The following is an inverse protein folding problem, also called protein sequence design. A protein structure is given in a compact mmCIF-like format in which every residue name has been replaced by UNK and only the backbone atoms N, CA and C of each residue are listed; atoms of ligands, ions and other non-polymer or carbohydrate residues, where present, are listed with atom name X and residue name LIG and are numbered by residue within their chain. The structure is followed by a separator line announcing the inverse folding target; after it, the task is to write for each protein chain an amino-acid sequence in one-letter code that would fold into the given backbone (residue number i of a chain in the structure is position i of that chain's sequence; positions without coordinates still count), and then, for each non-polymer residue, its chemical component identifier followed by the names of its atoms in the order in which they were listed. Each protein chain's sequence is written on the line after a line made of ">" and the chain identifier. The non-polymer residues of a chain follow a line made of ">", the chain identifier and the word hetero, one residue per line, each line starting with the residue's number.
data_IF_739642502971
#
_entry.id   IF_739642502971
#
_cell.length_a   1.000
_cell.length_b   1.000
_cell.length_c   1.000
_cell.angle_alpha   90.00
_cell.angle_beta   90.00
_cell.angle_gamma   90.00
#
_symmetry.space_group_name_H-M   'P 1'
#
loop_
_entity.id
_entity.type
_entity.pdbx_description
1 polymer ?
#
# COMPACT_ATOMS: atom_id res chain seq x y z
N UNK A 1 -1.24 -12.15 -3.66
CA UNK A 1 0.19 -12.13 -3.98
C UNK A 1 1.35 -12.73 -3.10
N UNK A 2 2.01 -13.54 -3.64
CA UNK A 2 2.91 -14.50 -3.16
C UNK A 2 4.40 -13.92 -3.03
N UNK A 3 5.18 -13.87 -1.70
CA UNK A 3 6.35 -13.46 -1.87
C UNK A 3 7.05 -14.42 -1.61
N UNK A 4 8.43 -14.97 -1.74
CA UNK A 4 9.28 -15.42 -1.33
C UNK A 4 10.40 -15.30 -0.76
N UNK A 5 10.78 -16.10 0.60
CA UNK A 5 11.97 -16.05 0.86
C UNK A 5 12.96 -15.70 0.79
N UNK A 6 13.60 -13.91 0.81
CA UNK A 6 15.17 -13.42 -0.02
C UNK A 6 16.37 -15.21 0.20
N UNK A 7 16.78 -15.21 -0.83
CA UNK A 7 18.16 -16.31 -1.24
C UNK A 7 19.48 -15.59 0.03
N UNK A 8 19.40 -13.86 0.25
CA UNK A 8 20.34 -13.37 0.78
C UNK A 8 20.09 -12.26 1.30
N UNK A 9 20.51 -12.12 2.09
CA UNK A 9 20.75 -10.37 3.15
C UNK A 9 22.36 -9.82 2.70
N UNK A 10 23.05 -10.10 2.08
CA UNK A 10 24.32 -9.63 1.88
C UNK A 10 24.07 -8.80 0.72
N UNK A 11 24.36 -7.31 0.54
CA UNK A 11 24.39 -7.28 -0.08
C UNK A 11 25.47 -6.93 -1.93
N UNK A 12 24.60 -6.69 -2.36
CA UNK A 12 25.19 -7.24 -4.01
C UNK A 12 26.32 -5.52 -4.49
N UNK A 13 25.75 -4.55 -4.20
CA UNK A 13 26.41 -3.24 -4.57
C UNK A 13 25.81 -2.37 -3.29
N UNK A 14 27.25 -1.43 -3.47
CA UNK A 14 26.89 0.11 -2.13
C UNK A 14 25.95 0.94 -2.30
N UNK A 15 24.43 1.02 -1.72
CA UNK A 15 23.89 2.48 -1.72
C UNK A 15 24.18 3.32 -1.13
N UNK A 16 23.82 4.71 -1.36
CA UNK A 16 23.70 5.89 -0.79
C UNK A 16 23.06 6.36 -0.61
N UNK A 17 22.21 7.01 0.93
CA UNK A 17 21.46 7.81 1.24
C UNK A 17 21.26 8.76 0.41
N UNK A 18 20.11 9.19 0.48
CA UNK A 18 19.41 10.62 -0.31
C UNK A 18 20.07 10.69 -2.07
N UNK A 19 20.51 9.67 -2.00
CA UNK A 19 20.93 9.24 -3.81
C UNK A 19 19.56 8.58 -4.93
N UNK A 20 19.16 9.64 -5.43
CA UNK A 20 17.55 8.73 -6.45
C UNK A 20 18.72 7.77 -7.40
N UNK A 21 19.91 8.01 -7.79
CA UNK A 21 20.12 6.78 -8.91
C UNK A 21 20.85 5.98 -8.05
N UNK A 22 21.31 5.84 -7.11
CA UNK A 22 21.92 5.06 -6.34
C UNK A 22 21.88 4.66 -5.03
N UNK A 23 20.45 4.07 -4.38
CA UNK A 23 19.68 3.55 -2.89
C UNK A 23 19.66 2.27 -2.66
N UNK A 24 20.31 1.56 -3.62
CA UNK A 24 19.68 -0.51 -4.30
C UNK A 24 21.01 -0.89 -3.36
N UNK A 25 20.48 -1.76 -2.69
CA UNK A 25 21.82 -2.62 -2.56
C UNK A 25 21.63 -3.82 -2.88
N UNK A 26 20.31 -4.56 -2.78
CA UNK A 26 20.40 -5.91 -3.41
C UNK A 26 18.57 -5.73 -4.48
N UNK A 27 19.20 -5.99 -5.86
CA UNK A 27 18.05 -5.71 -6.80
C UNK A 27 17.03 -6.38 -6.55
N UNK A 28 17.39 -7.88 -6.93
CA UNK A 28 16.88 -8.94 -7.03
C UNK A 28 16.28 -9.80 -5.12
N UNK A 29 15.69 -9.09 -4.24
CA UNK A 29 15.50 -9.35 -2.85
C UNK A 29 14.33 -10.03 -2.53
N UNK A 30 13.30 -9.66 -3.05
CA UNK A 30 11.61 -10.47 -2.56
C UNK A 30 11.72 -10.83 -3.94
N UNK A 31 11.61 -12.44 -3.92
CA UNK A 31 10.76 -12.68 -5.42
C UNK A 31 9.55 -12.47 -5.12
N UNK A 32 8.40 -12.04 -6.22
CA UNK A 32 6.95 -12.21 -5.91
C UNK A 32 6.22 -12.84 -7.12
N UNK A 33 5.09 -13.15 -6.70
CA UNK A 33 3.90 -13.59 -8.26
C UNK A 33 2.28 -13.11 -7.72
N UNK A 34 1.77 -12.74 -8.82
CA UNK A 34 0.48 -12.74 -8.74
C UNK A 34 -0.45 -13.69 -9.24
N UNK A 35 -1.73 -13.51 -9.17
CA UNK A 35 -2.55 -14.57 -9.38
C UNK A 35 -3.00 -14.42 -11.02
N UNK A 36 -2.44 -13.79 -11.67
CA UNK A 36 -2.74 -12.77 -12.91
C UNK A 36 -1.75 -13.69 -13.53
N UNK A 37 -0.24 -14.01 -13.16
CA UNK A 37 0.51 -14.61 -13.86
C UNK A 37 1.64 -13.97 -14.13
N UNK A 38 1.58 -12.78 -13.39
CA UNK A 38 2.81 -11.67 -13.34
C UNK A 38 3.73 -12.09 -12.35
N UNK A 39 4.63 -11.39 -12.44
CA UNK A 39 6.19 -11.78 -11.17
C UNK A 39 6.91 -11.34 -11.32
N UNK A 40 8.09 -10.49 -10.59
CA UNK A 40 9.07 -9.89 -10.44
C UNK A 40 9.92 -9.96 -8.60
N UNK A 41 10.12 -9.03 -8.32
CA UNK A 41 10.89 -8.66 -7.13
C UNK A 41 10.90 -7.45 -7.01
N UNK A 42 10.89 -7.43 -5.37
CA UNK A 42 11.65 -6.02 -4.63
C UNK A 42 12.75 -6.02 -4.45
N UNK A 43 13.35 -4.85 -4.29
CA UNK A 43 14.64 -4.31 -3.87
C UNK A 43 14.82 -4.24 -2.41
N UNK A 44 16.17 -4.58 -2.34
CA UNK A 44 16.60 -3.72 -0.55
C UNK A 44 16.94 -2.46 -0.95
N UNK A 45 16.88 -1.56 0.29
CA UNK A 45 17.66 -0.10 -0.14
C UNK A 45 18.61 0.18 0.95
N UNK A 46 19.26 1.35 0.49
CA UNK A 46 20.16 1.62 2.02
C UNK A 46 19.91 1.96 3.26
N UNK A 47 18.72 2.18 3.39
CA UNK A 47 17.94 3.17 4.47
C UNK A 47 17.76 1.82 5.89
N UNK A 48 17.63 0.55 5.69
CA UNK A 48 17.33 -0.02 6.08
C UNK A 48 17.84 -2.08 6.61
N UNK A 49 18.56 -2.52 7.11
CA UNK A 49 19.24 -3.07 7.67
C UNK A 49 18.57 -4.66 7.42
N UNK A 50 17.43 -4.54 8.12
CA UNK A 50 16.58 -5.31 8.43
C UNK A 50 15.96 -6.55 7.42
N UNK A 51 15.93 -7.99 7.71
CA UNK A 51 15.02 -8.46 6.70
C UNK A 51 13.49 -7.60 5.90
N UNK A 52 13.49 -7.54 4.40
CA UNK A 52 11.56 -7.27 4.56
C UNK A 52 11.14 -8.22 4.44
N UNK A 53 11.59 -9.37 4.29
CA UNK A 53 10.49 -11.12 4.84
C UNK A 53 11.03 -11.16 6.63
N UNK A 54 8.94 -11.15 6.54
CA UNK A 54 8.71 -11.46 7.99
C UNK A 54 9.31 -12.61 9.01
N UNK A 55 10.37 -12.07 10.11
CA UNK A 55 11.37 -13.17 10.72
C UNK A 55 10.29 -14.33 11.77
N UNK A 56 9.56 -14.13 11.55
CA UNK A 56 8.49 -14.68 12.46
C UNK A 56 7.57 -16.12 11.42
N UNK A 57 8.00 -15.86 10.11
CA UNK A 57 7.62 -16.65 9.37
C UNK A 57 8.56 -17.61 9.10
N UNK A 58 7.99 -19.05 9.31
CA UNK A 58 9.13 -20.17 8.82
C UNK A 58 8.98 -20.61 6.89
N UNK A 59 8.18 -20.68 6.80
CA UNK A 59 8.25 -21.13 5.45
C UNK A 59 8.55 -20.59 4.76
N UNK A 60 8.95 -21.12 3.42
CA UNK A 60 9.94 -20.26 2.53
C UNK A 60 9.03 -19.18 1.54
N UNK A 61 7.75 -19.15 1.92
CA UNK A 61 6.66 -18.16 0.81
C UNK A 61 5.39 -18.23 2.15
N UNK A 62 5.21 -16.85 2.07
CA UNK A 62 3.85 -16.00 1.90
C UNK A 62 3.13 -15.86 1.17
N UNK A 63 1.56 -15.89 0.92
CA UNK A 63 0.68 -15.59 0.16
C UNK A 63 -0.36 -14.62 1.33
N UNK A 64 -0.40 -13.76 0.53
CA UNK A 64 -1.62 -12.29 0.90
C UNK A 64 -3.27 -12.69 0.19
N UNK A 65 -4.03 -13.00 0.19
CA UNK A 65 -5.44 -12.61 -0.72
C UNK A 65 -5.67 -11.33 0.12
N UNK A 66 -6.28 -10.60 -1.08
CA UNK A 66 -7.28 -9.46 -1.29
C UNK A 66 -7.54 -8.92 -2.23
N UNK A 67 -7.68 -7.67 -2.69
CA UNK A 67 -8.28 -7.02 -3.77
C UNK A 67 -6.81 -6.09 -3.93
N UNK A 68 -6.08 -6.22 -4.82
CA UNK A 68 -4.67 -5.21 -4.69
C UNK A 68 -5.53 -3.99 -5.99
N UNK A 69 -5.15 -2.50 -5.23
CA UNK A 69 -5.54 -1.54 -6.25
C UNK A 69 -4.33 -1.59 -6.78
N UNK A 70 -4.74 -0.21 -7.93
CA UNK A 70 -3.60 0.18 -9.19
C UNK A 70 -2.91 1.00 -8.43
N UNK A 71 -1.55 1.08 -9.15
CA UNK A 71 -0.42 1.86 -8.59
C UNK A 71 -0.81 3.65 -8.76
N UNK A 72 -0.69 4.23 -7.85
CA UNK A 72 -0.89 5.91 -8.15
C UNK A 72 0.31 6.59 -8.09
N UNK A 73 1.19 6.09 -7.41
CA UNK A 73 2.38 7.15 -7.38
C UNK A 73 3.53 6.87 -8.43
N UNK A 74 3.57 8.32 -9.32
CA UNK A 74 4.07 8.62 -10.61
C UNK A 74 5.64 9.44 -9.91
N UNK A 75 6.58 9.48 -10.61
CA UNK A 75 7.76 10.45 -10.51
C UNK A 75 6.91 11.55 -11.45
N UNK A 76 7.30 12.96 -11.41
CA UNK A 76 6.99 13.87 -12.14
C UNK A 76 8.59 14.36 -12.57
N UNK A 77 8.96 13.98 -11.48
CA UNK A 77 10.74 14.42 -12.88
C UNK A 77 11.02 13.25 -13.19
N UNK A 78 11.91 13.53 -14.08
CA UNK A 78 12.96 11.98 -14.37
C UNK A 78 14.03 11.73 -13.99
N UNK A 79 14.35 12.61 -12.93
CA UNK A 79 14.93 12.06 -11.94
C UNK A 79 14.70 11.17 -10.61
N UNK A 80 13.57 10.94 -10.86
CA UNK A 80 13.10 9.79 -9.40
C UNK A 80 12.84 11.07 -8.22
N UNK A 81 13.93 12.38 -8.33
CA UNK A 81 13.44 13.00 -7.04
C UNK A 81 12.03 13.35 -6.03
N UNK A 82 11.13 13.19 -7.26
CA UNK A 82 9.77 13.93 -6.56
C UNK A 82 8.67 13.00 -7.37
N UNK A 83 7.71 12.59 -6.64
CA UNK A 83 6.62 11.38 -6.80
C UNK A 83 5.31 12.55 -6.10
N UNK A 84 4.13 12.13 -7.60
CA UNK A 84 3.00 12.58 -6.23
C UNK A 84 2.07 11.25 -6.34
N UNK A 85 1.56 10.96 -5.39
CA UNK A 85 0.32 10.31 -5.28
C UNK A 85 -1.01 10.80 -6.14
N UNK A 86 -1.25 9.97 -6.77
CA UNK A 86 -2.69 10.62 -7.09
C UNK A 86 -4.05 9.90 -6.57
N UNK A 87 -4.87 10.67 -6.53
CA UNK A 87 -6.19 10.03 -5.80
C UNK A 87 -6.95 8.94 -6.53
N UNK A 88 -7.19 7.98 -6.01
CA UNK A 88 -8.17 6.96 -6.76
C UNK A 88 -9.44 8.12 -6.66
N UNK A 89 -10.28 7.15 -6.78
CA UNK A 89 -12.11 7.82 -6.66
C UNK A 89 -12.60 7.92 -5.60
N UNK A 90 -12.52 7.06 -4.70
CA UNK A 90 -13.15 7.01 -3.41
C UNK A 90 -12.21 5.58 -2.58
N UNK A 91 -12.81 5.45 -1.08
CA UNK A 91 -12.49 4.19 -0.98
C UNK A 91 -11.05 3.91 -0.21
N UNK A 92 -10.00 4.76 -0.35
CA UNK A 92 -8.60 4.23 0.24
C UNK A 92 -8.39 5.78 1.07
N UNK A 93 -7.78 5.18 2.19
CA UNK A 93 -7.24 6.02 3.35
C UNK A 93 -6.09 6.55 2.48
N UNK A 94 -6.16 7.54 2.88
CA UNK A 94 -5.00 8.96 2.81
C UNK A 94 -4.75 9.03 1.06
N UNK A 95 -6.40 9.35 0.46
CA UNK A 95 -6.72 9.44 -0.28
C UNK A 95 -7.08 10.81 -0.84
N UNK A 96 -7.27 11.68 0.02
CA UNK A 96 -7.47 13.24 0.59
C UNK A 96 -7.31 13.92 1.61
N UNK A 97 -6.75 14.83 1.79
CA UNK A 97 -6.74 15.44 3.00
C UNK A 97 -7.75 15.25 4.12
N UNK A 98 -6.85 15.19 5.52
CA UNK A 98 -7.65 15.20 6.76
C UNK A 98 -8.79 15.15 6.66
N UNK A 99 -9.41 16.42 6.50
CA UNK A 99 -10.39 17.25 6.50
C UNK A 99 -11.23 17.29 5.32
N UNK A 100 -10.96 16.67 4.36
CA UNK A 100 -11.71 16.83 2.96
C UNK A 100 -13.08 15.75 3.29
N UNK A 101 -13.99 16.28 3.02
CA UNK A 101 -15.53 15.00 2.87
C UNK A 101 -14.78 13.82 2.14
N UNK A 102 -14.38 13.74 0.87
CA UNK A 102 -13.70 12.49 0.43
C UNK A 102 -12.75 11.46 0.80
N UNK A 103 -12.13 12.05 2.27
CA UNK A 103 -11.50 10.96 3.03
C UNK A 103 -12.16 10.39 3.72
N UNK A 104 -13.86 10.58 4.38
CA UNK A 104 -14.36 9.45 4.95
C UNK A 104 -15.09 8.63 4.01
N UNK A 105 -15.34 7.60 4.82
CA UNK A 105 -15.57 6.06 4.02
C UNK A 105 -17.35 5.56 4.74
N UNK A 106 -18.35 5.51 3.74
CA UNK A 106 -19.47 5.54 4.25
C UNK A 106 -19.77 4.06 4.32
N UNK A 107 -20.11 3.42 5.38
CA UNK A 107 -20.38 1.86 5.56
C UNK A 107 -21.73 1.35 4.37
N UNK A 108 -22.34 2.37 3.98
CA UNK A 108 -23.14 1.66 2.76
C UNK A 108 -22.52 1.28 1.57
N UNK A 109 -21.16 1.57 1.45
CA UNK A 109 -20.69 1.26 0.24
C UNK A 109 -20.21 -0.07 0.59
N UNK A 110 -20.30 -1.03 1.61
CA UNK A 110 -20.65 -2.55 2.06
C UNK A 110 -21.03 -3.45 0.82
N UNK A 111 -20.52 -4.44 0.49
CA UNK A 111 -20.54 -5.76 -0.42
C UNK A 111 -20.28 -6.71 -0.20
N UNK A 112 -21.20 -7.92 -0.26
CA UNK A 112 -20.79 -9.20 -0.18
C UNK A 112 -19.75 -9.78 -1.49
N UNK A 113 -19.03 -11.26 -1.06
CA UNK A 113 -18.20 -11.77 -2.34
C UNK A 113 -18.67 -11.77 -3.15
N UNK A 114 -20.14 -11.70 -4.02
CA UNK A 114 -20.37 -11.64 -4.70
C UNK A 114 -20.57 -10.29 -5.58
N UNK A 115 -20.36 -9.16 -5.11
CA UNK A 115 -20.70 -7.75 -5.57
C UNK A 115 -21.81 -6.83 -4.99
N UNK A 116 -23.38 -7.62 -4.07
CA UNK A 116 -23.92 -7.35 -3.79
C UNK A 116 -23.93 -6.35 -2.92
N UNK A 117 -24.75 -5.00 -2.71
CA UNK A 117 -24.85 -4.29 -1.73
C UNK A 117 -25.14 -4.89 -0.55
N UNK A 118 -24.87 -4.74 0.80
CA UNK A 118 -25.03 -4.94 2.35
C UNK A 118 -25.49 -4.01 3.08
N UNK A 119 -26.30 -3.87 3.74
CA UNK A 119 -26.57 -3.04 5.09
C UNK A 119 -25.81 -3.79 6.06
N UNK A 120 -24.77 -2.73 7.04
CA UNK A 120 -23.99 -2.90 8.20
C UNK A 120 -24.78 -2.05 9.15
N UNK A 121 -25.01 -2.81 9.97
CA UNK A 121 -25.34 -1.79 11.84
C UNK A 121 -24.82 -1.07 11.79
N UNK A 122 -23.64 -1.19 12.19
CA UNK A 122 -21.82 -0.71 12.21
C UNK A 122 -21.08 -1.58 11.88
N UNK A 123 -20.15 -0.58 12.99
CA UNK A 123 -18.53 -1.51 12.80
C UNK A 123 -18.33 -1.49 13.82
N UNK A 124 -17.23 -2.74 14.43
CA UNK A 124 -16.77 -3.10 15.97
C UNK A 124 -15.39 -2.64 15.79
N UNK A 125 -15.04 -3.04 14.66
CA UNK A 125 -12.87 -3.26 14.31
C UNK A 125 -12.98 -2.97 12.86
N UNK A 126 -11.79 -1.56 13.05
CA UNK A 126 -11.30 -1.24 11.58
C UNK A 126 -9.78 -1.91 11.38
N UNK A 127 -10.05 -2.44 10.38
CA UNK A 127 -8.56 -3.03 9.79
C UNK A 127 -8.00 -2.41 8.63
N UNK A 128 -6.85 -1.45 8.74
CA UNK A 128 -6.04 -1.15 7.65
C UNK A 128 -5.11 -1.79 6.88
N UNK A 129 -5.30 -1.86 5.84
CA UNK A 129 -4.56 -2.64 5.11
C UNK A 129 -3.61 -1.85 4.02
N UNK A 130 -2.86 -1.67 3.44
CA UNK A 130 -2.32 -1.23 2.55
C UNK A 130 -2.40 -2.38 0.78
N UNK A 131 -3.23 -1.61 0.43
CA UNK A 131 -3.87 -2.33 -1.08
C UNK A 131 -3.04 -2.14 -2.29
N UNK A 132 -1.69 -0.84 -2.14
CA UNK A 132 -0.80 -1.03 -3.33
C UNK A 132 0.47 -1.90 -3.04
N UNK A 133 0.99 -2.04 -4.15
CA UNK A 133 1.97 -3.40 -4.50
C UNK A 133 3.36 -2.40 -4.99
N UNK A 134 3.36 -1.18 -4.94
CA UNK A 134 4.25 -0.12 -4.93
C UNK A 134 5.77 0.06 -4.71
N UNK A 135 6.68 0.32 -5.49
CA UNK A 135 7.77 1.57 -5.13
C UNK A 135 7.89 2.49 -5.75
N UNK A 136 8.18 3.83 -5.37
CA UNK A 136 8.35 4.83 -5.18
C UNK A 136 10.24 5.43 -5.42
N UNK A 137 10.84 5.19 -5.91
CA UNK A 137 12.46 4.50 -6.33
C UNK A 137 13.05 4.48 -4.35
N UNK A 138 14.08 5.74 -4.74
CA UNK A 138 14.60 5.72 -3.41
C UNK A 138 13.70 6.30 -2.35
N UNK A 139 12.72 6.90 -2.07
CA UNK A 139 11.29 6.94 -1.00
C UNK A 139 11.36 5.45 -0.49
N UNK A 140 11.29 4.43 -1.11
CA UNK A 140 11.29 3.29 -0.83
C UNK A 140 9.23 3.29 -1.72
N UNK A 141 9.23 1.89 -0.28
CA UNK A 141 7.33 1.12 -0.45
C UNK A 141 7.00 2.88 -0.52
N UNK A 142 5.52 2.73 -1.55
CA UNK A 142 4.39 3.33 -0.88
C UNK A 142 3.28 2.68 0.23
N UNK A 143 3.54 3.12 1.31
CA UNK A 143 2.77 2.85 2.47
C UNK A 143 1.28 3.64 2.48
N UNK A 144 0.71 3.37 3.64
CA UNK A 144 -0.58 4.31 3.84
C UNK A 144 -0.53 4.86 5.17
N UNK A 145 -0.99 6.34 5.05
CA UNK A 145 -0.34 6.67 6.41
C UNK A 145 -1.35 7.25 7.11
N UNK A 146 -2.27 6.72 8.14
CA UNK A 146 -3.03 6.58 9.28
C UNK A 146 -3.11 7.14 10.68
N UNK A 147 -3.44 8.43 10.76
CA UNK A 147 -3.54 9.12 11.98
C UNK A 147 -4.51 8.97 13.26
N UNK A 148 -5.74 8.21 12.34
CA UNK A 148 -6.81 7.72 13.46
C UNK A 148 -7.84 7.63 12.97
N UNK A 149 -9.27 7.31 13.32
CA UNK A 149 -10.81 7.22 12.54
C UNK A 149 -11.67 7.91 13.42
N UNK A 150 -12.78 8.42 12.99
CA UNK A 150 -13.39 8.72 13.73
C UNK A 150 -14.81 8.73 13.46
N UNK A 151 -15.85 8.77 14.44
CA UNK A 151 -17.40 8.70 14.11
C UNK A 151 -17.97 9.42 13.43
N UNK A 152 -18.07 9.89 12.57
CA UNK A 152 -18.78 11.36 12.32
C UNK A 152 -20.18 11.72 12.70
N UNK A 153 -20.94 10.53 13.21
CA UNK A 153 -22.28 10.34 13.73
C UNK A 153 -21.89 11.05 14.92
N UNK A 154 -21.19 10.70 15.86
CA UNK A 154 -20.55 10.74 17.24
C UNK A 154 -20.10 12.47 17.36
N UNK A 155 -19.90 12.88 16.27
CA UNK A 155 -19.14 14.51 15.98
C UNK A 155 -20.24 15.18 15.85
N UNK A 156 -21.16 14.58 15.34
CA UNK A 156 -22.99 15.67 14.82
C UNK A 156 -22.50 16.17 13.17
N UNK A 157 -21.35 15.64 13.06
CA UNK A 157 -20.69 15.84 11.04
C UNK A 157 -21.56 14.95 10.44
N UNK A 158 -21.72 16.18 8.98
CA UNK A 158 -22.89 15.09 8.02
C UNK A 158 -21.94 15.02 6.55
N UNK A 159 -21.74 14.57 5.33
CA UNK A 159 -21.22 14.16 4.59
C UNK A 159 -21.83 13.58 3.66
N UNK A 160 -21.35 13.87 2.15
CA UNK A 160 -22.52 13.70 1.37
C UNK A 160 -21.70 12.04 1.05
N UNK A 161 -22.40 10.79 0.54
CA UNK A 161 -22.49 10.49 -0.18
C UNK A 161 -21.95 10.03 -1.45
N UNK A 162 -20.92 9.78 -1.57
CA UNK A 162 -20.10 9.84 -2.85
C UNK A 162 -21.44 8.80 -3.99
N UNK A 163 -21.65 9.86 -4.94
CA UNK A 163 -22.95 8.95 -5.89
C UNK A 163 -22.16 8.25 -6.87
N UNK A 164 -23.05 7.30 -7.66
CA UNK A 164 -22.68 6.48 -8.87
C UNK A 164 -21.20 5.47 -8.64
N UNK A 165 -21.63 4.98 -7.38
CA UNK A 165 -20.26 3.96 -7.08
C UNK A 165 -21.02 2.39 -6.97
#
# INVERSE_FOLDING_TARGET
>A
MTYFRPTSETPQEAGEINNPGSFTTIKEYIRWKDNQGKEGYKIKNVYHDQSYYPGWIKDDQITYKGIRIADNGISEKEDGSYYVLYAYRYGYVDNFPNLDARSAIDIDWAVDKNGNKVHLPGIDFVKVYNGVDKENGWLGEASTEVAGGQDLHMLGEDVDTIEGI
#
